data_IF_670483426135
#
_entry.id   IF_670483426135
#
_cell.length_a   1.000
_cell.length_b   1.000
_cell.length_c   1.000
_cell.angle_alpha   90.00
_cell.angle_beta   90.00
_cell.angle_gamma   90.00
#
_symmetry.space_group_name_H-M   'P 1'
#
loop_
_entity.id
_entity.type
_entity.pdbx_description
1 polymer ?
#
# COMPACT_ATOMS: atom_id res chain seq x y z
N UNK A 1 -32.76 17.04 -48.25
CA UNK A 1 -32.96 18.23 -47.53
C UNK A 1 -31.42 18.77 -46.71
N UNK A 2 -31.20 20.03 -46.64
CA UNK A 2 -29.89 20.75 -46.65
C UNK A 2 -30.54 21.79 -45.50
N UNK A 3 -29.41 21.73 -44.69
CA UNK A 3 -29.71 22.91 -43.50
C UNK A 3 -28.37 22.69 -42.70
N UNK A 4 -27.43 23.47 -42.78
CA UNK A 4 -26.61 24.32 -42.25
C UNK A 4 -26.83 25.94 -41.97
N UNK A 5 -26.55 26.91 -41.55
CA UNK A 5 -25.95 26.81 -40.22
C UNK A 5 -25.75 27.53 -38.76
N UNK A 6 -25.36 27.93 -38.25
CA UNK A 6 -25.40 28.45 -37.44
C UNK A 6 -23.64 28.74 -36.05
N UNK A 7 -22.98 29.42 -36.30
CA UNK A 7 -21.84 30.35 -35.55
C UNK A 7 -22.31 31.49 -34.83
N UNK A 8 -21.54 31.34 -33.71
CA UNK A 8 -21.59 33.16 -33.56
C UNK A 8 -20.82 33.22 -32.13
N UNK A 9 -19.38 33.66 -32.93
CA UNK A 9 -18.53 34.53 -32.02
C UNK A 9 -19.01 35.51 -30.98
N UNK A 10 -18.73 35.70 -29.57
CA UNK A 10 -17.98 37.09 -29.41
C UNK A 10 -17.84 37.02 -28.15
N UNK A 11 -16.48 37.01 -27.76
CA UNK A 11 -14.91 38.17 -27.60
C UNK A 11 -15.89 39.32 -26.62
N UNK A 12 -15.11 39.42 -25.86
CA UNK A 12 -14.57 40.87 -25.30
C UNK A 12 -15.19 41.73 -24.31
N UNK A 13 -15.34 42.10 -23.40
CA UNK A 13 -14.57 43.23 -22.77
C UNK A 13 -14.86 43.56 -21.18
N UNK A 14 -13.72 43.54 -20.65
CA UNK A 14 -13.01 44.36 -19.89
C UNK A 14 -13.92 45.06 -18.83
N UNK A 15 -13.58 44.77 -17.55
CA UNK A 15 -13.59 45.82 -16.00
C UNK A 15 -12.30 45.73 -15.60
N UNK A 16 -11.17 46.90 -15.71
CA UNK A 16 -10.33 46.86 -14.69
C UNK A 16 -11.18 48.10 -13.55
N UNK A 17 -11.65 47.80 -12.44
CA UNK A 17 -11.54 49.05 -11.45
C UNK A 17 -10.40 48.53 -10.23
N UNK A 18 -9.36 49.35 -9.88
CA UNK A 18 -8.45 49.39 -8.81
C UNK A 18 -8.69 49.76 -7.47
N UNK A 19 -7.90 48.77 -6.90
CA UNK A 19 -7.72 49.47 -5.59
C UNK A 19 -8.57 50.16 -4.34
N UNK A 20 -8.54 49.34 -3.22
CA UNK A 20 -8.28 50.79 -2.03
C UNK A 20 -7.69 49.86 -0.88
N UNK A 21 -6.38 49.06 -0.75
CA UNK A 21 -5.51 48.91 0.67
C UNK A 21 -6.39 49.72 2.03
N UNK A 22 -6.83 48.48 2.70
CA UNK A 22 -7.10 49.04 4.08
C UNK A 22 -5.65 47.42 4.67
N UNK A 23 -4.71 47.76 5.60
CA UNK A 23 -4.39 47.22 6.72
C UNK A 23 -4.76 47.13 7.62
N UNK A 24 -5.11 45.35 7.76
CA UNK A 24 -5.47 44.24 9.00
C UNK A 24 -4.32 43.89 8.97
N UNK A 25 -3.11 43.93 9.70
CA UNK A 25 -2.26 43.50 10.50
C UNK A 25 -2.75 42.20 11.63
N UNK A 26 -3.61 41.21 11.37
CA UNK A 26 -3.22 40.00 12.12
C UNK A 26 -2.72 38.97 12.40
N UNK A 27 -2.00 38.78 13.07
CA UNK A 27 -0.82 37.88 12.87
C UNK A 27 -1.15 36.18 12.40
N UNK A 28 -0.86 35.86 11.02
CA UNK A 28 -0.63 34.60 10.65
C UNK A 28 0.74 34.19 11.21
N UNK A 29 0.40 33.10 12.46
CA UNK A 29 1.14 32.49 12.35
C UNK A 29 1.48 31.69 11.16
N UNK A 30 3.08 31.85 10.38
CA UNK A 30 3.78 31.49 9.87
C UNK A 30 3.53 29.46 10.16
N UNK A 31 2.73 28.91 9.37
CA UNK A 31 2.72 27.69 9.08
C UNK A 31 4.33 27.35 8.14
N UNK A 32 5.25 26.55 9.47
CA UNK A 32 6.66 27.00 9.08
C UNK A 32 6.78 25.67 8.04
N UNK A 33 6.66 26.22 6.34
CA UNK A 33 6.59 25.24 5.68
C UNK A 33 8.14 24.53 5.37
N UNK A 34 9.05 24.79 6.05
CA UNK A 34 10.17 23.82 6.13
C UNK A 34 10.33 22.78 7.29
N UNK A 35 9.11 21.99 7.51
CA UNK A 35 9.28 20.82 8.35
C UNK A 35 9.22 19.86 7.57
N UNK A 36 8.62 19.85 6.30
CA UNK A 36 8.17 18.49 5.11
C UNK A 36 9.55 17.98 4.38
N UNK A 37 10.60 18.62 4.70
CA UNK A 37 11.62 18.34 3.57
C UNK A 37 11.51 16.45 3.91
N UNK A 38 11.85 16.01 2.55
CA UNK A 38 12.22 14.62 2.01
C UNK A 38 12.23 13.54 2.93
N UNK A 39 11.59 12.51 1.52
CA UNK A 39 10.81 11.28 2.36
C UNK A 39 12.22 10.49 2.62
N UNK A 40 12.68 10.33 3.41
CA UNK A 40 13.92 9.73 3.88
C UNK A 40 13.46 8.26 4.14
N UNK A 41 13.89 7.47 3.36
CA UNK A 41 13.55 5.88 3.06
C UNK A 41 14.62 5.89 3.56
N UNK A 42 15.03 6.03 4.93
CA UNK A 42 16.52 5.80 5.40
C UNK A 42 16.80 4.16 5.78
N UNK A 43 15.44 3.18 6.34
CA UNK A 43 15.61 1.90 6.27
C UNK A 43 16.00 1.00 4.89
N UNK A 44 15.42 1.60 4.18
CA UNK A 44 15.60 1.05 2.54
C UNK A 44 16.74 0.94 2.54
N UNK A 45 17.42 1.90 2.21
CA UNK A 45 19.18 2.01 1.79
C UNK A 45 20.15 1.70 3.16
N UNK A 46 19.85 2.08 4.00
CA UNK A 46 20.90 2.33 5.13
C UNK A 46 20.93 0.77 5.99
N UNK A 47 19.86 0.18 5.52
CA UNK A 47 19.39 -1.38 6.87
C UNK A 47 19.82 -2.16 5.37
N UNK A 48 20.72 -3.09 5.97
CA UNK A 48 20.90 -4.38 5.04
C UNK A 48 19.71 -5.70 4.43
N UNK A 49 19.58 -5.68 3.59
CA UNK A 49 18.57 -6.19 3.22
C UNK A 49 17.19 -5.94 3.81
N UNK A 50 16.91 -5.32 4.16
CA UNK A 50 15.58 -4.33 4.66
C UNK A 50 14.70 -4.34 3.35
N UNK A 51 14.46 -4.10 1.91
CA UNK A 51 13.77 -3.90 0.60
C UNK A 51 13.41 -5.77 0.11
N UNK A 52 14.21 -6.83 0.95
CA UNK A 52 14.49 -7.98 -0.17
C UNK A 52 13.27 -8.48 1.59
N UNK A 53 13.46 -8.50 2.87
CA UNK A 53 12.88 -8.74 4.06
C UNK A 53 11.42 -8.63 3.86
N UNK A 54 11.04 -7.28 3.06
CA UNK A 54 9.95 -6.34 3.21
C UNK A 54 9.12 -7.39 1.91
N UNK A 55 9.69 -7.20 1.25
CA UNK A 55 9.11 -8.50 0.01
C UNK A 55 8.60 -9.69 0.06
N UNK A 56 9.63 -10.15 0.92
CA UNK A 56 9.97 -11.69 1.36
C UNK A 56 8.18 -11.92 2.20
N UNK A 57 8.67 -10.95 3.39
CA UNK A 57 7.48 -10.79 4.34
C UNK A 57 5.67 -10.75 3.34
N UNK A 58 5.77 -9.67 2.73
CA UNK A 58 4.63 -9.83 1.68
C UNK A 58 4.39 -10.93 1.00
N UNK A 59 5.36 -11.32 0.47
CA UNK A 59 5.13 -12.63 -0.66
C UNK A 59 4.42 -13.59 0.63
N UNK A 60 5.22 -14.03 1.68
CA UNK A 60 4.44 -14.85 2.26
C UNK A 60 3.36 -15.09 2.97
N UNK A 61 3.08 -13.66 3.46
CA UNK A 61 1.65 -13.48 4.24
C UNK A 61 0.60 -13.58 2.73
N UNK A 62 0.84 -12.97 1.65
CA UNK A 62 0.21 -13.37 0.76
C UNK A 62 0.01 -14.99 0.25
N UNK A 63 0.71 -15.57 -0.02
CA UNK A 63 0.26 -17.18 0.30
C UNK A 63 0.06 -18.04 1.90
N UNK A 64 0.19 -17.06 2.85
CA UNK A 64 -0.27 -17.64 4.09
C UNK A 64 -2.02 -17.45 3.90
N UNK A 65 -2.32 -15.93 3.22
CA UNK A 65 -3.64 -15.73 2.64
C UNK A 65 -4.39 -16.89 2.31
N UNK A 66 -3.59 -17.21 1.29
CA UNK A 66 -4.38 -18.81 0.60
C UNK A 66 -4.37 -19.48 1.20
N UNK A 67 -3.46 -19.85 2.16
CA UNK A 67 -4.09 -21.34 2.94
C UNK A 67 -5.18 -20.32 4.14
N UNK A 68 -5.09 -19.80 4.31
CA UNK A 68 -6.16 -19.53 5.18
C UNK A 68 -7.74 -19.50 4.27
N UNK A 69 -7.64 -19.05 3.17
CA UNK A 69 -8.79 -18.71 2.85
C UNK A 69 -9.49 -20.37 2.19
N UNK A 70 -8.43 -20.90 1.72
CA UNK A 70 -8.62 -22.64 1.10
C UNK A 70 -9.05 -23.71 2.05
N UNK A 71 -8.08 -23.44 3.26
CA UNK A 71 -8.10 -24.16 4.43
C UNK A 71 -9.17 -24.10 5.06
N UNK A 72 -10.06 -23.12 5.11
CA UNK A 72 -11.53 -23.01 6.54
C UNK A 72 -12.35 -22.42 5.53
N UNK A 73 -11.81 -22.86 3.91
CA UNK A 73 -13.15 -22.87 3.02
C UNK A 73 -14.24 -21.61 3.09
N UNK A 74 -13.42 -20.41 2.78
CA UNK A 74 -13.73 -18.94 3.50
C UNK A 74 -14.63 -18.43 1.80
N UNK A 75 -15.48 -18.15 1.75
CA UNK A 75 -15.92 -17.41 0.55
C UNK A 75 -15.47 -16.07 -0.05
N UNK A 76 -14.45 -16.22 -1.90
CA UNK A 76 -14.21 -14.88 -2.07
C UNK A 76 -14.91 -14.51 -3.14
N UNK A 77 -15.22 -13.27 -2.85
CA UNK A 77 -16.22 -12.80 -4.35
C UNK A 77 -15.28 -11.70 -4.72
N UNK A 78 -15.17 -11.61 -6.07
CA UNK A 78 -14.16 -10.49 -6.93
C UNK A 78 -12.80 -11.55 -7.32
N UNK A 79 -11.71 -11.75 -6.64
CA UNK A 79 -10.29 -12.10 -7.27
C UNK A 79 -9.62 -12.50 -6.10
N UNK A 80 -9.33 -13.74 -5.85
CA UNK A 80 -8.57 -14.43 -5.16
C UNK A 80 -7.04 -13.79 -4.90
N UNK A 81 -6.50 -13.45 -6.17
CA UNK A 81 -5.40 -12.81 -5.64
C UNK A 81 -5.39 -11.08 -5.21
N UNK A 82 -6.39 -10.53 -5.55
CA UNK A 82 -6.24 -9.01 -4.99
C UNK A 82 -6.90 -9.89 -3.43
N UNK A 83 -7.78 -10.70 -3.06
CA UNK A 83 -8.10 -10.63 -1.41
C UNK A 83 -6.86 -10.76 -0.80
N UNK A 84 -6.40 -11.71 -1.07
CA UNK A 84 -4.38 -12.23 -0.17
C UNK A 84 -3.75 -11.31 -0.83
N UNK A 85 -3.20 -10.48 -1.46
CA UNK A 85 -2.75 -8.61 -1.23
C UNK A 85 -3.64 -8.14 -0.17
N UNK A 86 -4.95 -8.10 -0.27
CA UNK A 86 -5.25 -7.49 1.21
C UNK A 86 -5.46 -7.76 2.25
N UNK A 87 -5.21 -8.71 2.16
CA UNK A 87 -5.18 -9.71 3.42
C UNK A 87 -3.23 -9.47 3.92
N UNK A 88 -2.71 -9.52 2.68
CA UNK A 88 -1.44 -9.70 3.32
C UNK A 88 -0.88 -8.30 3.86
N UNK A 89 -0.90 -7.48 3.13
CA UNK A 89 -1.10 -5.84 3.29
C UNK A 89 -1.41 -5.14 4.80
N UNK A 90 -2.82 -5.91 5.18
CA UNK A 90 -3.27 -5.15 6.83
C UNK A 90 -2.07 -6.19 7.47
N UNK A 91 -2.57 -7.86 7.30
CA UNK A 91 -1.77 -7.99 8.28
C UNK A 91 -0.50 -7.74 8.85
N UNK A 92 0.43 -6.82 7.52
CA UNK A 92 1.73 -6.22 7.70
C UNK A 92 1.69 -5.01 8.77
N UNK A 93 0.51 -4.42 8.88
CA UNK A 93 0.35 -3.15 10.02
C UNK A 93 -0.79 -3.46 11.05
N UNK A 94 -0.38 -5.00 11.53
CA UNK A 94 -1.58 -5.13 12.95
C UNK A 94 -1.07 -4.46 14.27
N UNK A 95 0.21 -4.14 13.87
CA UNK A 95 1.49 -4.20 14.93
C UNK A 95 1.85 -2.90 15.45
N UNK A 96 1.09 -2.00 14.05
CA UNK A 96 1.72 -0.44 14.14
C UNK A 96 0.88 0.43 14.71
N UNK A 97 1.12 0.60 15.88
CA UNK A 97 0.60 1.73 16.55
C UNK A 97 0.56 3.11 16.18
N UNK A 98 1.38 3.56 15.40
CA UNK A 98 1.40 4.21 14.62
C UNK A 98 1.94 4.32 12.82
N UNK A 99 1.67 5.03 12.04
CA UNK A 99 2.91 5.06 10.70
C UNK A 99 4.12 5.54 11.40
N UNK A 100 4.90 4.64 12.20
CA UNK A 100 5.87 4.86 12.08
C UNK A 100 7.63 4.98 10.71
N UNK A 101 7.99 5.20 10.97
CA UNK A 101 8.85 5.50 9.43
C UNK A 101 9.33 4.02 9.07
N UNK A 102 9.55 2.97 9.68
CA UNK A 102 10.28 1.82 9.54
C UNK A 102 8.64 1.38 8.68
N UNK A 103 7.49 1.13 8.98
CA UNK A 103 6.49 0.86 8.44
C UNK A 103 6.32 1.46 6.92
N UNK A 104 6.08 2.53 6.92
CA UNK A 104 6.45 3.76 5.81
C UNK A 104 7.50 3.09 4.93
N UNK A 105 8.70 2.96 4.89
CA UNK A 105 9.58 2.33 4.17
C UNK A 105 9.33 0.94 4.21
N UNK A 106 8.89 -0.08 5.11
CA UNK A 106 8.72 -1.20 4.23
C UNK A 106 7.15 -1.58 3.35
N UNK A 107 5.98 -0.57 3.38
CA UNK A 107 5.07 -0.58 2.49
C UNK A 107 5.32 0.38 1.20
N UNK A 108 6.50 1.39 1.39
CA UNK A 108 7.21 1.62 -0.17
C UNK A 108 7.95 0.78 -0.80
N UNK A 109 8.72 -0.07 -0.05
CA UNK A 109 9.26 -1.38 -0.70
C UNK A 109 8.45 -2.17 -1.10
N UNK A 110 7.66 -2.50 -0.76
CA UNK A 110 6.68 -3.51 -1.12
C UNK A 110 5.41 -2.70 -2.34
N UNK A 111 5.64 -1.49 -2.25
CA UNK A 111 4.57 -0.70 -3.19
C UNK A 111 5.45 -0.68 -4.60
N UNK A 112 6.80 -0.10 -4.21
CA UNK A 112 8.20 -0.10 -5.48
C UNK A 112 8.51 -1.42 -6.00
N UNK A 113 8.32 -2.95 -5.40
CA UNK A 113 8.15 -3.83 -6.15
C UNK A 113 7.38 -3.80 -7.16
N UNK A 114 6.23 -3.95 -7.16
CA UNK A 114 5.17 -3.84 -8.40
C UNK A 114 5.14 -2.87 -9.10
N UNK A 115 5.30 -1.53 -8.97
CA UNK A 115 6.19 -0.68 -10.02
C UNK A 115 7.23 -0.64 -10.61
N UNK A 116 8.08 -1.79 -9.87
CA UNK A 116 9.19 -2.12 -11.09
C UNK A 116 8.91 -3.17 -11.87
N UNK A 117 8.12 -4.03 -11.18
CA UNK A 117 7.49 -5.30 -11.97
C UNK A 117 6.71 -4.78 -13.43
N UNK A 118 5.87 -3.90 -13.06
CA UNK A 118 5.33 -3.38 -13.95
C UNK A 118 6.28 -2.69 -15.34
N UNK A 119 7.06 -1.70 -14.55
CA UNK A 119 8.16 -0.92 -15.73
C UNK A 119 8.69 -2.44 -16.66
N UNK A 120 9.15 -3.63 -15.76
CA UNK A 120 10.05 -4.62 -16.52
C UNK A 120 8.77 -5.05 -17.77
N UNK A 121 7.59 -5.23 -17.11
CA UNK A 121 6.59 -5.95 -17.79
C UNK A 121 6.48 -5.13 -19.38
N UNK A 122 6.38 -3.91 -19.52
CA UNK A 122 6.00 -3.11 -20.27
C UNK A 122 7.49 -3.02 -21.51
N UNK A 123 8.86 -2.64 -20.61
CA UNK A 123 9.96 -3.07 -21.33
C UNK A 123 10.03 -3.85 -22.08
N UNK A 124 10.12 -5.51 -21.70
CA UNK A 124 9.23 -6.90 -22.39
C UNK A 124 8.81 -7.07 -23.08
N UNK A 125 7.18 -6.04 -23.27
CA UNK A 125 6.22 -6.32 -23.98
C UNK A 125 5.24 -7.45 -23.40
N UNK A 126 5.86 -8.01 -22.19
CA UNK A 126 5.21 -9.29 -21.58
C UNK A 126 4.16 -8.96 -20.59
N UNK A 127 2.96 -8.40 -21.30
CA UNK A 127 1.83 -7.55 -19.76
C UNK A 127 1.04 -8.83 -19.83
N UNK A 128 0.21 -9.68 -19.66
CA UNK A 128 -0.08 -10.61 -19.45
C UNK A 128 -1.62 -10.56 -18.93
N UNK A 129 -2.53 -9.59 -19.64
CA UNK A 129 -4.14 -9.49 -19.56
C UNK A 129 -4.94 -10.47 -19.20
N UNK A 130 -4.54 -11.77 -19.29
CA UNK A 130 -5.55 -13.31 -19.12
C UNK A 130 -4.99 -13.64 -17.49
N UNK A 131 -4.18 -13.13 -16.82
CA UNK A 131 -3.51 -13.46 -15.90
C UNK A 131 -4.99 -13.39 -14.79
N UNK A 132 -4.52 -14.35 -13.83
CA UNK A 132 -5.67 -14.05 -12.74
C UNK A 132 -5.26 -13.17 -11.32
N UNK A 133 -4.03 -12.96 -11.25
CA UNK A 133 -3.32 -11.76 -10.81
C UNK A 133 -3.65 -10.26 -11.84
N UNK A 134 -4.47 -9.42 -10.61
CA UNK A 134 -4.40 -7.90 -11.23
C UNK A 134 -3.13 -7.64 -11.75
N UNK A 135 -2.92 -6.92 -12.79
CA UNK A 135 -1.63 -6.16 -13.44
C UNK A 135 -1.09 -5.60 -12.53
N UNK A 136 0.24 -5.72 -12.44
CA UNK A 136 1.25 -5.18 -11.43
C UNK A 136 0.88 -3.77 -11.16
N UNK A 137 0.66 -2.64 -12.23
CA UNK A 137 0.53 -1.45 -11.87
C UNK A 137 -0.67 -1.33 -10.90
N UNK A 138 -1.49 -2.28 -11.12
CA UNK A 138 -2.73 -2.31 -10.36
C UNK A 138 -2.72 -2.97 -8.82
N UNK A 139 -1.96 -3.71 -8.51
CA UNK A 139 -1.24 -4.10 -7.10
C UNK A 139 -0.36 -2.80 -6.46
N UNK A 140 0.68 -1.92 -7.47
CA UNK A 140 1.38 -1.13 -6.65
C UNK A 140 0.01 0.21 -6.11
N UNK A 141 -0.95 0.38 -7.20
CA UNK A 141 -1.73 1.23 -6.71
C UNK A 141 -2.71 0.65 -5.30
N UNK A 142 -3.18 -0.59 -5.51
CA UNK A 142 -3.87 -0.98 -4.64
C UNK A 142 -3.62 -1.34 -2.74
N UNK A 143 -2.24 -1.97 -2.57
CA UNK A 143 -1.27 -1.70 -1.78
C UNK A 143 -1.12 -0.03 -1.34
N UNK A 144 -0.46 0.69 -2.30
CA UNK A 144 -0.33 2.26 -1.81
C UNK A 144 -1.33 2.98 -1.03
N UNK A 145 -2.61 2.27 -2.09
CA UNK A 145 -3.82 2.71 -1.39
C UNK A 145 -4.02 2.64 0.24
N UNK A 146 -4.30 1.27 0.20
CA UNK A 146 -4.21 0.81 1.62
C UNK A 146 -3.22 1.26 2.77
N UNK A 147 -1.96 1.68 2.35
CA UNK A 147 -1.30 2.50 3.41
C UNK A 147 -1.54 3.36 3.51
N UNK A 148 -2.08 4.12 2.28
CA UNK A 148 -2.41 5.72 2.49
C UNK A 148 -3.62 5.78 3.36
N UNK A 149 -4.89 5.35 3.19
CA UNK A 149 -5.97 5.24 3.67
C UNK A 149 -5.65 4.90 5.51
N UNK A 150 -4.58 4.21 5.57
CA UNK A 150 -4.07 3.83 7.20
C UNK A 150 -4.21 4.89 7.84
N UNK A 151 -3.09 6.35 7.11
CA UNK A 151 -3.09 7.30 8.03
C UNK A 151 -2.93 8.61 6.89
N UNK A 152 -3.74 8.40 6.18
CA UNK A 152 -4.16 10.13 5.20
C UNK A 152 -3.56 11.38 5.89
N UNK A 153 -3.27 11.60 7.10
CA UNK A 153 -2.81 12.98 7.46
C UNK A 153 -1.34 12.74 7.33
N UNK A 154 -1.08 12.09 7.80
CA UNK A 154 0.70 11.55 7.70
C UNK A 154 1.23 11.24 6.59
N UNK A 155 0.54 10.46 5.70
CA UNK A 155 0.57 10.09 4.64
C UNK A 155 0.72 10.82 2.95
N UNK A 156 -0.16 12.29 3.28
CA UNK A 156 0.16 13.00 1.75
C UNK A 156 1.09 13.33 1.55
N UNK A 157 2.18 12.98 1.84
CA UNK A 157 3.44 12.84 1.31
C UNK A 157 3.58 12.11 0.10
N UNK A 158 3.27 11.03 -0.04
CA UNK A 158 3.31 9.91 -0.82
C UNK A 158 2.68 10.48 -2.43
N UNK A 159 1.04 11.20 -2.27
CA UNK A 159 0.36 12.03 -3.22
C UNK A 159 1.54 12.95 -3.81
N UNK A 160 2.31 13.93 -2.81
CA UNK A 160 3.08 14.69 -3.51
C UNK A 160 4.32 14.28 -3.84
N UNK A 161 4.61 13.08 -4.30
CA UNK A 161 6.02 12.75 -4.62
C UNK A 161 5.46 11.49 -5.72
N UNK A 162 3.89 11.32 -6.39
CA UNK A 162 3.49 10.77 -7.20
C UNK A 162 3.57 9.40 -7.05
N UNK A 163 3.14 8.87 -5.87
CA UNK A 163 3.09 7.20 -5.63
C UNK A 163 1.71 7.44 -6.17
N UNK A 164 0.62 8.04 -5.20
CA UNK A 164 -0.87 7.96 -5.62
C UNK A 164 -1.22 9.37 -6.44
N UNK A 165 -2.40 8.76 -7.32
CA UNK A 165 -3.21 9.91 -7.90
C UNK A 165 -3.95 10.47 -6.88
N UNK A 166 -4.15 11.76 -7.22
CA UNK A 166 -5.26 12.28 -6.24
C UNK A 166 -7.01 11.16 -6.28
N UNK A 167 -7.52 11.03 -7.90
CA UNK A 167 -8.28 10.25 -8.29
C UNK A 167 -8.26 9.25 -7.57
N UNK A 168 -7.52 8.68 -7.52
CA UNK A 168 -6.91 7.05 -6.47
C UNK A 168 -7.38 7.24 -5.07
N UNK A 169 -6.42 8.00 -4.53
CA UNK A 169 -6.70 8.64 -3.06
C UNK A 169 -7.73 8.77 -2.43
N UNK A 170 -8.31 9.16 -3.00
CA UNK A 170 -10.22 9.78 -2.80
C UNK A 170 -10.37 8.70 -1.79
N UNK A 171 -10.78 7.83 -2.61
CA UNK A 171 -11.55 6.77 -1.58
C UNK A 171 -10.51 5.72 -0.44
N UNK A 172 -9.35 6.04 -0.37
CA UNK A 172 -8.52 5.36 0.39
C UNK A 172 -8.82 4.85 1.94
N UNK A 173 -9.80 5.62 2.68
CA UNK A 173 -9.67 5.81 3.87
C UNK A 173 -10.86 4.77 4.15
N UNK A 174 -11.81 4.95 3.01
CA UNK A 174 -12.99 3.80 3.07
C UNK A 174 -12.67 2.61 2.68
N UNK A 175 -11.65 2.14 2.26
CA UNK A 175 -11.18 0.86 1.55
C UNK A 175 -10.31 0.06 2.56
N UNK A 176 -9.86 0.93 3.62
CA UNK A 176 -8.56 0.93 4.82
C UNK A 176 -9.77 0.13 5.95
N UNK A 177 -11.04 1.33 5.84
CA UNK A 177 -11.38 0.45 6.74
C UNK A 177 -12.75 -0.37 6.30
N UNK A 178 -13.10 -0.72 5.42
CA UNK A 178 -13.47 -2.10 5.04
C UNK A 178 -12.47 -2.94 5.26
N UNK A 179 -11.24 -2.66 4.63
CA UNK A 179 -10.08 -4.15 5.16
C UNK A 179 -9.83 -4.61 6.37
N UNK A 180 -10.32 -3.32 7.35
CA UNK A 180 -9.91 -3.48 8.73
C UNK A 180 -11.19 -4.55 9.08
N UNK A 181 -12.35 -3.98 9.09
CA UNK A 181 -13.80 -4.64 9.10
C UNK A 181 -13.44 -6.09 8.90
N UNK A 182 -13.52 -6.76 7.41
CA UNK A 182 -13.01 -8.01 6.89
C UNK A 182 -11.36 -8.28 8.07
N UNK A 183 -10.58 -7.90 8.24
CA UNK A 183 -9.58 -8.52 8.87
C UNK A 183 -9.79 -8.75 10.39
N UNK A 184 -10.87 -7.59 11.03
CA UNK A 184 -11.75 -8.10 12.64
C UNK A 184 -12.27 -9.40 12.28
N UNK A 185 -13.45 -9.54 11.27
CA UNK A 185 -13.98 -10.81 11.33
C UNK A 185 -13.20 -12.01 10.70
N UNK A 186 -12.27 -11.91 10.10
CA UNK A 186 -11.02 -12.82 10.06
C UNK A 186 -10.46 -13.16 11.43
N UNK A 187 -10.05 -12.21 12.04
CA UNK A 187 -9.38 -12.35 13.38
C UNK A 187 -10.97 -13.64 14.30
N UNK A 188 -11.49 -13.05 14.02
CA UNK A 188 -12.97 -13.58 15.43
C UNK A 188 -13.41 -14.68 15.03
N UNK A 189 -13.09 -15.13 13.21
CA UNK A 189 -13.72 -16.70 13.07
C UNK A 189 -12.59 -17.86 12.87
N UNK A 190 -11.50 -17.37 12.83
CA UNK A 190 -10.06 -18.21 12.12
C UNK A 190 -8.77 -17.52 13.01
N UNK A 191 -8.89 -17.31 14.03
CA UNK A 191 -7.85 -16.60 14.85
C UNK A 191 -7.60 -16.66 16.08
N UNK A 192 -6.95 -16.79 17.06
CA UNK A 192 -6.55 -16.75 18.52
C UNK A 192 -6.91 -15.37 19.52
N UNK A 193 -6.68 -14.43 18.03
CA UNK A 193 -7.03 -12.93 18.23
C UNK A 193 -8.25 -12.67 18.20
N UNK A 194 -8.35 -11.30 18.46
CA UNK A 194 -9.88 -10.27 18.34
C UNK A 194 -8.66 -9.65 18.57
N UNK A 195 -9.64 -7.68 17.87
CA UNK A 195 -9.56 -6.60 18.37
C UNK A 195 -10.00 -6.12 19.35
N UNK A 196 -9.55 -4.92 19.84
CA UNK A 196 -10.07 -4.04 20.68
C UNK A 196 -10.95 -2.94 20.64
N UNK A 197 -11.35 -1.77 21.14
CA UNK A 197 -12.18 -0.83 20.71
C UNK A 197 -11.08 0.20 20.10
N UNK A 198 -9.94 -0.18 20.04
CA UNK A 198 -8.71 0.99 19.36
C UNK A 198 -7.87 0.18 18.74
N UNK A 199 -8.29 -1.04 17.92
CA UNK A 199 -7.91 -2.35 16.94
C UNK A 199 -6.49 -2.75 17.27
N UNK A 200 -6.02 -2.83 18.46
CA UNK A 200 -4.72 -3.81 18.97
C UNK A 200 -5.52 -5.18 19.25
N UNK A 201 -4.28 -6.22 18.59
CA UNK A 201 -4.62 -7.79 18.59
C UNK A 201 -4.79 -7.92 20.00
N UNK A 202 -5.63 -8.36 20.68
CA UNK A 202 -5.56 -9.03 22.02
C UNK A 202 -6.12 -10.87 22.51
N UNK A 203 -5.23 -11.64 22.84
CA UNK A 203 -5.88 -13.01 22.48
C UNK A 203 -7.28 -13.28 23.32
N UNK A 204 -8.02 -14.25 22.77
CA UNK A 204 -9.58 -14.56 23.26
C UNK A 204 -9.20 -15.85 24.54
N UNK A 205 -10.28 -15.58 25.22
CA UNK A 205 -9.95 -16.22 26.08
C UNK A 205 -10.61 -17.62 26.32
N UNK A 206 -9.98 -18.28 26.57
CA UNK A 206 -9.17 -20.27 26.22
C UNK A 206 -9.18 -20.63 25.08
N UNK A 207 -8.17 -19.76 24.34
CA UNK A 207 -7.04 -19.99 23.58
C UNK A 207 -6.43 -21.70 24.00
N UNK A 208 -6.58 -22.64 23.07
CA UNK A 208 -5.85 -24.18 23.52
C UNK A 208 -4.48 -24.00 24.26
N UNK A 209 -3.15 -24.45 23.87
CA UNK A 209 -2.09 -24.20 24.42
C UNK A 209 -1.42 -25.04 23.17
N UNK A 210 -1.99 -25.88 22.31
CA UNK A 210 -1.32 -26.98 21.14
C UNK A 210 -2.17 -27.12 20.06
N UNK A 211 -1.78 -25.66 19.04
CA UNK A 211 -2.02 -25.34 18.00
C UNK A 211 -1.36 -26.18 16.23
N UNK A 212 -2.24 -26.56 15.41
CA UNK A 212 -1.50 -26.59 14.32
C UNK A 212 -0.50 -25.61 14.17
N UNK A 213 1.11 -25.70 13.76
CA UNK A 213 1.87 -24.34 13.28
C UNK A 213 2.46 -24.61 12.03
N UNK A 214 2.64 -23.19 11.77
CA UNK A 214 3.44 -22.94 10.51
C UNK A 214 4.95 -22.93 10.89
N UNK A 215 5.67 -23.92 10.00
CA UNK A 215 6.91 -24.63 9.97
C UNK A 215 7.18 -23.92 8.79
N UNK A 216 8.94 -24.08 8.80
CA UNK A 216 9.97 -23.46 7.66
C UNK A 216 10.72 -24.83 7.66
N UNK A 217 11.02 -25.07 6.25
CA UNK A 217 12.06 -25.83 6.24
C UNK A 217 12.50 -25.30 4.60
N UNK A 218 14.13 -25.23 4.95
CA UNK A 218 15.03 -24.66 3.74
C UNK A 218 15.82 -26.01 2.94
N UNK A 219 15.30 -26.26 2.00
CA UNK A 219 15.38 -27.21 0.42
C UNK A 219 17.11 -26.62 0.60
N UNK A 220 18.64 -27.35 0.81
CA UNK A 220 19.99 -27.14 -0.05
C UNK A 220 19.72 -27.19 -1.44
N UNK A 221 19.86 -25.67 -1.91
CA UNK A 221 20.36 -25.53 -3.74
C UNK A 221 21.87 -25.74 -3.70
N UNK A 222 21.64 -25.81 -5.06
CA UNK A 222 22.54 -26.37 -6.08
C UNK A 222 23.36 -25.40 -6.20
N UNK A 223 23.00 -23.86 -6.42
CA UNK A 223 23.52 -23.24 -6.96
C UNK A 223 24.04 -22.23 -6.03
N UNK A 224 25.91 -21.56 -6.57
CA UNK A 224 26.02 -20.90 -5.25
C UNK A 224 25.52 -19.62 -4.25
N UNK A 225 24.99 -18.84 -5.76
CA UNK A 225 24.27 -17.55 -5.07
C UNK A 225 22.41 -18.09 -4.35
N UNK A 226 22.29 -19.02 -4.59
CA UNK A 226 21.31 -19.38 -3.68
C UNK A 226 21.87 -20.04 -2.29
N UNK A 227 23.15 -20.64 -2.03
CA UNK A 227 23.53 -21.02 -1.03
C UNK A 227 24.00 -19.77 -0.07
N UNK A 228 23.83 -18.75 -0.50
CA UNK A 228 24.34 -17.47 0.33
C UNK A 228 23.00 -17.11 0.85
N UNK A 229 21.77 -17.10 -0.30
CA UNK A 229 20.68 -16.45 0.25
C UNK A 229 20.09 -17.33 1.28
N UNK A 230 20.55 -18.91 1.59
CA UNK A 230 20.13 -19.43 2.34
C UNK A 230 20.79 -19.77 3.73
N UNK A 231 22.09 -19.01 3.53
CA UNK A 231 23.00 -18.64 4.77
C UNK A 231 22.04 -17.65 5.64
N UNK A 232 22.30 -16.86 4.88
CA UNK A 232 21.32 -15.58 4.88
C UNK A 232 19.53 -15.40 5.94
N UNK A 233 18.74 -16.43 4.93
CA UNK A 233 17.69 -16.32 5.62
C UNK A 233 17.75 -17.15 7.25
N UNK A 234 18.96 -18.09 7.54
CA UNK A 234 18.84 -19.03 8.71
C UNK A 234 19.51 -18.02 9.12
N UNK A 235 20.53 -17.05 9.42
CA UNK A 235 20.83 -15.99 10.19
C UNK A 235 19.90 -15.22 10.19
N UNK A 236 19.15 -14.80 9.32
CA UNK A 236 17.94 -14.08 9.77
C UNK A 236 17.02 -14.32 10.77
N UNK A 237 16.69 -13.37 11.90
CA UNK A 237 15.73 -13.34 12.56
C UNK A 237 14.39 -13.46 11.63
N UNK A 238 14.36 -12.58 10.68
CA UNK A 238 12.74 -12.17 10.02
C UNK A 238 11.91 -13.44 9.84
N UNK A 239 12.61 -14.62 9.05
CA UNK A 239 11.48 -15.56 9.02
C UNK A 239 11.44 -15.69 10.49
N UNK A 240 11.73 -16.33 11.26
CA UNK A 240 11.06 -16.63 12.99
C UNK A 240 10.73 -15.77 13.11
N UNK A 241 10.45 -14.67 13.13
CA UNK A 241 9.72 -13.12 13.50
C UNK A 241 8.33 -13.35 12.98
N UNK A 242 8.69 -13.13 11.54
CA UNK A 242 7.37 -13.58 10.71
C UNK A 242 6.63 -14.72 11.52
N UNK A 243 6.94 -15.88 11.46
CA UNK A 243 6.42 -16.99 12.04
C UNK A 243 6.26 -17.16 13.60
N UNK A 244 6.75 -16.52 14.37
CA UNK A 244 6.17 -16.60 15.54
C UNK A 244 4.58 -15.61 15.52
N UNK A 245 4.86 -14.49 15.37
CA UNK A 245 3.36 -13.91 15.20
C UNK A 245 2.34 -14.25 14.22
N UNK A 246 2.71 -15.13 12.84
CA UNK A 246 1.75 -15.67 12.76
C UNK A 246 1.20 -17.06 13.10
N UNK A 247 2.10 -17.92 14.33
CA UNK A 247 1.76 -18.82 15.17
C UNK A 247 0.64 -18.61 16.24
N UNK A 248 1.01 -17.32 16.99
CA UNK A 248 0.13 -16.64 17.84
C UNK A 248 -0.89 -16.02 17.55
N UNK A 249 -1.54 -15.49 16.28
CA UNK A 249 -2.40 -14.91 15.74
C UNK A 249 -3.39 -16.12 14.95
N UNK A 250 -3.31 -16.92 14.40
CA UNK A 250 -3.76 -17.47 13.33
C UNK A 250 -4.39 -18.95 13.85
N UNK A 251 -5.14 -19.26 13.52
CA UNK A 251 -6.01 -21.03 13.37
C UNK A 251 -6.24 -21.51 12.25
N UNK A 252 -4.73 -22.05 12.26
CA UNK A 252 -5.26 -22.68 10.75
C UNK A 252 -5.79 -24.38 11.52
N UNK A 253 -6.63 -24.62 10.64
CA UNK A 253 -7.09 -26.34 10.76
C UNK A 253 -5.96 -27.43 10.68
N UNK A 254 -4.70 -27.06 10.22
CA UNK A 254 -3.90 -28.22 10.32
C UNK A 254 -2.57 -27.50 9.46
N UNK A 255 -1.52 -28.50 10.27
CA UNK A 255 -0.07 -28.02 9.90
C UNK A 255 0.39 -27.40 8.42
N UNK A 256 1.11 -26.33 8.38
CA UNK A 256 1.54 -25.63 7.14
C UNK A 256 3.16 -25.63 7.44
N UNK A 257 3.56 -25.68 5.94
CA UNK A 257 5.05 -25.79 5.96
C UNK A 257 5.58 -24.61 5.20
N UNK A 258 5.99 -23.64 5.33
CA UNK A 258 6.88 -22.78 4.06
C UNK A 258 8.55 -23.59 3.84
N UNK A 259 8.65 -23.71 2.65
CA UNK A 259 9.39 -24.19 2.17
C UNK A 259 10.28 -23.65 1.32
N UNK A 260 11.56 -22.65 1.43
CA UNK A 260 12.63 -22.71 0.53
C UNK A 260 13.28 -23.28 -0.13
N UNK A 261 13.13 -23.06 -2.10
CA UNK A 261 13.74 -24.48 -2.82
C UNK A 261 13.97 -23.97 -3.98
N UNK A 262 14.88 -24.59 -4.87
CA UNK A 262 15.58 -24.22 -6.21
C UNK A 262 14.94 -25.19 -7.07
N UNK A 263 13.75 -25.55 -7.01
CA UNK A 263 13.53 -26.64 -7.97
C UNK A 263 12.14 -25.84 -8.60
N UNK A 264 12.41 -24.35 -9.09
CA UNK A 264 11.48 -23.77 -9.29
C UNK A 264 12.13 -23.66 -11.11
N UNK A 265 10.75 -22.93 -11.94
CA UNK A 265 10.60 -22.38 -13.41
C UNK A 265 11.52 -21.01 -13.64
N UNK A 266 11.26 -20.63 -11.92
CA UNK A 266 11.47 -19.23 -11.80
C UNK A 266 11.41 -18.70 -10.74
N UNK A 267 11.89 -17.07 -10.67
CA UNK A 267 11.29 -16.35 -9.59
C UNK A 267 9.85 -16.21 -9.08
N UNK A 268 9.09 -17.53 -8.12
CA UNK A 268 8.12 -17.63 -7.90
C UNK A 268 7.68 -17.71 -6.57
N UNK A 269 6.71 -17.81 -5.95
CA UNK A 269 6.11 -18.41 -4.65
C UNK A 269 4.72 -18.76 -4.75
N UNK A 270 4.27 -20.02 -4.23
CA UNK A 270 3.00 -19.95 -4.13
C UNK A 270 2.39 -21.07 -3.35
N UNK A 271 1.12 -21.07 -2.65
CA UNK A 271 0.53 -21.83 -2.23
C UNK A 271 0.30 -22.92 -2.82
N UNK A 272 0.58 -24.65 -2.13
CA UNK A 272 0.17 -25.78 -3.20
C UNK A 272 -0.68 -26.53 -2.20
N UNK A 273 -1.90 -26.54 -1.94
CA UNK A 273 -3.08 -27.20 -1.19
C UNK A 273 -2.54 -28.89 -1.27
N UNK A 274 -1.77 -29.63 -2.32
CA UNK A 274 -1.59 -30.75 -2.27
C UNK A 274 -0.91 -31.59 -0.92
N UNK A 275 0.11 -30.66 -0.74
CA UNK A 275 1.00 -31.22 0.50
C UNK A 275 1.03 -29.89 1.76
N UNK A 276 -0.14 -29.34 1.36
CA UNK A 276 -0.02 -27.99 2.44
C UNK A 276 0.82 -27.04 3.13
N UNK A 277 1.43 -26.32 2.08
CA UNK A 277 2.40 -26.13 1.91
C UNK A 277 3.19 -24.79 1.05
N UNK A 278 3.86 -23.57 1.63
CA UNK A 278 3.90 -22.93 0.86
C UNK A 278 5.63 -22.56 0.40
N UNK A 279 5.44 -22.79 -1.20
CA UNK A 279 6.54 -22.78 -1.83
C UNK A 279 7.13 -21.30 -2.26
N UNK A 280 8.59 -21.26 -1.73
CA UNK A 280 9.21 -19.72 -1.68
C UNK A 280 10.49 -20.55 -2.83
N UNK A 281 10.56 -19.77 -3.62
CA UNK A 281 11.93 -20.00 -4.69
C UNK A 281 12.58 -18.86 -4.45
N UNK A 282 14.53 -19.81 -4.11
CA UNK A 282 15.52 -18.66 -3.97
C UNK A 282 15.16 -17.93 -5.38
N UNK A 283 14.81 -17.89 -6.19
CA UNK A 283 15.06 -17.15 -7.74
C UNK A 283 14.53 -15.67 -7.32
N UNK A 284 12.88 -16.25 -6.64
CA UNK A 284 12.01 -14.86 -5.91
C UNK A 284 13.20 -14.00 -4.98
N UNK A 285 13.52 -14.93 -4.03
CA UNK A 285 14.82 -13.54 -3.18
C UNK A 285 16.20 -13.15 -3.60
N UNK A 286 16.57 -13.71 -4.92
CA UNK A 286 17.58 -13.02 -5.63
C UNK A 286 16.74 -12.18 -6.82
N UNK A 287 15.46 -12.09 -7.22
CA UNK A 287 15.16 -10.89 -8.01
C UNK A 287 15.38 -9.87 -7.19
N UNK A 288 14.23 -10.03 -6.23
CA UNK A 288 14.06 -8.50 -4.98
C UNK A 288 15.49 -8.26 -4.64
N UNK A 289 16.58 -9.12 -4.69
CA UNK A 289 17.87 -8.03 -4.86
C UNK A 289 18.30 -7.39 -6.12
N UNK A 290 18.08 -7.86 -7.37
CA UNK A 290 17.79 -7.10 -8.26
C UNK A 290 17.39 -6.15 -8.51
N UNK A 291 15.66 -6.43 -7.90
CA UNK A 291 14.89 -5.07 -7.96
C UNK A 291 14.69 -4.01 -7.09
N UNK A 292 15.61 -3.99 -5.95
CA UNK A 292 16.19 -3.67 -4.80
C UNK A 292 17.33 -2.04 -5.57
N UNK A 293 18.03 -2.69 -6.49
CA UNK A 293 19.15 -1.82 -7.44
C UNK A 293 18.06 -0.67 -8.42
N UNK A 294 16.90 -1.26 -8.89
CA UNK A 294 16.06 -0.38 -9.76
C UNK A 294 15.38 0.75 -8.28
N UNK A 295 15.18 0.75 -7.42
CA UNK A 295 14.39 1.47 -6.28
C UNK A 295 14.92 3.22 -6.25
N UNK A 296 15.77 3.55 -6.79
CA UNK A 296 16.70 4.63 -6.34
C UNK A 296 16.50 5.21 -7.77
N UNK A 297 16.30 4.48 -8.67
CA UNK A 297 16.13 5.17 -9.84
C UNK A 297 14.63 5.45 -9.92
N UNK A 298 13.86 4.58 -9.62
CA UNK A 298 12.43 5.01 -9.28
C UNK A 298 11.76 5.99 -9.06
N UNK A 299 12.24 5.97 -7.65
CA UNK A 299 12.28 6.75 -6.85
C UNK A 299 12.20 8.32 -7.39
N UNK A 300 13.61 8.77 -7.97
CA UNK A 300 14.16 10.06 -8.61
C UNK A 300 12.94 9.95 -9.91
N UNK A 301 12.53 9.25 -10.81
CA UNK A 301 11.87 9.31 -11.79
C UNK A 301 10.18 10.03 -11.44
N UNK A 302 9.40 9.18 -10.31
CA UNK A 302 8.20 9.48 -9.65
C UNK A 302 8.53 10.93 -9.26
N UNK A 303 9.73 11.23 -8.10
CA UNK A 303 9.74 12.50 -8.23
C UNK A 303 10.19 13.82 -9.32
N UNK A 304 10.41 13.35 -10.39
CA UNK A 304 10.45 14.29 -11.49
C UNK A 304 8.92 14.48 -11.92
N UNK A 305 8.57 13.49 -12.26
CA UNK A 305 6.65 13.60 -12.53
C UNK A 305 5.87 14.07 -11.77
N UNK A 306 6.49 14.02 -10.54
CA UNK A 306 5.48 14.99 -9.57
C UNK A 306 5.36 16.44 -10.02
N UNK A 307 6.22 16.55 -10.49
CA UNK A 307 6.92 18.20 -10.69
C UNK A 307 5.87 18.66 -11.86
N UNK A 308 5.63 17.86 -12.67
CA UNK A 308 5.11 18.20 -14.19
C UNK A 308 3.40 17.71 -14.07
N UNK A 309 2.95 16.62 -13.26
CA UNK A 309 1.38 16.08 -13.58
C UNK A 309 0.54 16.63 -12.74
N UNK A 310 -0.35 17.28 -13.52
CA UNK A 310 -1.72 17.61 -12.82
C UNK A 310 -2.60 16.66 -11.79
N UNK A 311 -2.07 15.43 -12.40
CA UNK A 311 -2.99 14.06 -11.66
C UNK A 311 -2.90 13.77 -10.05
N UNK A 312 -1.53 14.28 -9.89
CA UNK A 312 -1.41 14.06 -8.28
C UNK A 312 -1.20 15.21 -7.50
N UNK A 313 -1.72 16.42 -8.03
CA UNK A 313 -1.90 17.84 -7.43
C UNK A 313 -3.24 18.16 -6.97
N UNK A 314 -3.49 18.75 -6.15
CA UNK A 314 -4.77 19.27 -6.45
C UNK A 314 -5.00 20.14 -7.21
N UNK A 315 -6.20 20.51 -7.83
CA UNK A 315 -6.12 21.80 -8.53
C UNK A 315 -5.90 23.02 -7.75
N UNK A 316 -4.54 23.96 -7.92
CA UNK A 316 -4.09 24.72 -7.30
C UNK A 316 -5.08 25.69 -6.49
N UNK A 317 -5.93 26.05 -6.64
CA UNK A 317 -7.45 26.63 -6.21
C UNK A 317 -8.05 25.43 -4.88
N UNK A 318 -7.91 24.81 -4.48
CA UNK A 318 -8.12 23.73 -3.69
C UNK A 318 -7.08 23.71 -2.34
N UNK A 319 -6.15 22.97 -3.08
CA UNK A 319 -4.88 22.74 -2.10
C UNK A 319 -4.62 23.47 -0.90
N UNK A 320 -4.72 24.33 -0.82
CA UNK A 320 -4.98 25.57 0.49
C UNK A 320 -5.94 25.64 1.45
N UNK A 321 -7.19 25.09 0.75
CA UNK A 321 -8.10 24.95 1.73
C UNK A 321 -8.51 23.35 2.20
N UNK A 322 -8.11 22.91 1.37
CA UNK A 322 -8.04 21.07 1.98
C UNK A 322 -6.45 21.10 2.88
N UNK A 323 -5.68 21.59 2.31
CA UNK A 323 -4.54 21.56 3.92
C UNK A 323 -4.49 22.03 5.02
N UNK A 324 -6.34 22.72 4.83
CA UNK A 324 -6.22 24.09 6.51
C UNK A 324 -7.65 22.65 6.98
N UNK A 325 -8.14 21.85 6.46
CA UNK A 325 -9.08 21.16 6.97
C UNK A 325 -8.08 19.39 7.71
N UNK A 326 -8.77 19.23 8.81
CA UNK A 326 -8.31 17.61 9.52
C UNK A 326 -9.64 16.64 9.00
N UNK A 327 -9.16 15.72 9.40
CA UNK A 327 -9.84 14.64 8.88
C UNK A 327 -9.44 13.72 7.00
N UNK A 328 -9.94 12.79 6.77
CA UNK A 328 -10.48 11.73 5.85
C UNK A 328 -10.24 13.23 4.67
N UNK A 329 -9.23 12.49 3.53
CA UNK A 329 -9.32 13.10 2.14
C UNK A 329 -10.71 13.48 1.90
N UNK A 330 -11.65 13.03 1.63
CA UNK A 330 -13.22 13.03 1.28
C UNK A 330 -13.71 14.29 1.88
N UNK A 331 -13.34 13.72 3.61
CA UNK A 331 -14.28 14.85 4.47
C UNK A 331 -13.96 15.95 4.20
N UNK A 332 -12.57 16.14 4.44
CA UNK A 332 -11.68 17.89 3.75
C UNK A 332 -12.03 18.46 2.51
N UNK A 333 -12.48 17.73 1.19
CA UNK A 333 -13.33 18.24 0.28
C UNK A 333 -14.73 18.39 0.78
N UNK A 334 -15.32 17.33 1.42
CA UNK A 334 -16.52 17.67 1.83
C UNK A 334 -16.70 19.18 2.37
N UNK A 335 -15.73 19.50 3.70
CA UNK A 335 -16.04 20.61 4.36
C UNK A 335 -15.74 21.49 3.56
N UNK A 336 -14.71 21.51 2.71
CA UNK A 336 -14.35 22.80 1.60
C UNK A 336 -15.39 23.13 0.98
N UNK A 337 -16.47 22.32 -0.16
CA UNK A 337 -17.82 22.51 -1.04
C UNK A 337 -18.61 22.82 -0.14
N UNK A 338 -19.56 22.59 1.11
CA UNK A 338 -19.81 23.44 2.14
C UNK A 338 -19.77 24.54 2.45
N UNK A 339 -18.23 25.29 2.72
CA UNK A 339 -18.05 26.46 2.99
C UNK A 339 -17.82 27.17 2.01
N UNK A 340 -17.71 26.73 0.38
CA UNK A 340 -17.92 27.12 -0.87
C UNK A 340 -19.23 27.59 -0.51
N UNK A 341 -20.07 26.74 -0.77
CA UNK A 341 -21.26 26.78 -0.85
C UNK A 341 -22.44 28.22 0.17
N UNK A 342 -21.47 27.79 1.72
CA UNK A 342 -21.95 28.93 2.49
C UNK A 342 -21.56 30.14 2.00
N UNK A 343 -20.54 30.11 1.48
CA UNK A 343 -19.76 31.58 1.41
C UNK A 343 -20.59 32.52 -0.14
N UNK A 344 -20.89 31.34 -1.04
CA UNK A 344 -21.86 32.19 -2.05
C UNK A 344 -23.43 32.73 -1.53
N UNK A 345 -23.82 31.55 -0.52
CA UNK A 345 -24.94 32.08 -0.10
C UNK A 345 -25.26 33.08 0.40
N UNK A 346 -24.08 33.44 1.22
CA UNK A 346 -24.01 35.08 2.08
C UNK A 346 -23.94 35.92 0.94
N UNK A 347 -22.87 35.82 -0.29
CA UNK A 347 -22.73 36.70 -1.20
C UNK A 347 -24.19 36.93 -2.09
N UNK A 348 -24.71 36.06 -2.15
CA UNK A 348 -26.18 36.40 -2.77
C UNK A 348 -26.99 37.03 -1.80
N UNK A 349 -26.87 37.17 -0.23
CA UNK A 349 -28.01 37.54 0.73
C UNK A 349 -27.61 39.15 1.08
N UNK A 350 -26.44 39.70 0.40
CA UNK A 350 -26.13 41.13 0.42
C UNK A 350 -26.58 41.76 -1.07
#
# INVERSE_FOLDING_TARGET
MNIKPLAMCCLFSFFQLSAHATDIAESAESADNSAFSNLTIDSVFNTPHFYVESNLEFALLHELAHAIIELNNIPVLGGREKAADQIATMFMMLNSRDVEDDLLDQMISISAEWMIEWQQEVEHSSIAFWDVHPLSIQRFYDVTCLMYGAAVDKLERIRKEAWLPYQRAWDCDIEFQQNRETLSWLADNYSYVTFDENWHPVPKVNASAVHPKVNVQYITPSRPAHKTILEWLQSSERVAYILGRVNEAIKLPKPVTIYFESQCSGPDAWWNPKIDGIIVCYELIEQFEQNKKRLKPLINKLKGEANQSHLFLFPSKYETLISKQKGVLRERFIQMMDQMLEQNKDAQSK
#
